data_IF_623632765720
#
_entry.id   IF_623632765720
#
_cell.length_a   1.000
_cell.length_b   1.000
_cell.length_c   1.000
_cell.angle_alpha   90.00
_cell.angle_beta   90.00
_cell.angle_gamma   90.00
#
_symmetry.space_group_name_H-M   'P 1'
#
loop_
_entity.id
_entity.type
_entity.pdbx_description
1 polymer ?
#
# COMPACT_ATOMS: atom_id res chain seq x y z
N UNK A 1 57.09 -12.54 33.48
CA UNK A 1 57.10 -13.51 33.25
C UNK A 1 57.45 -13.95 31.79
N UNK A 2 58.69 -13.57 31.08
CA UNK A 2 59.62 -14.95 30.39
C UNK A 2 57.95 -15.86 30.10
N UNK A 3 58.58 -16.39 29.07
CA UNK A 3 59.43 -16.50 27.82
C UNK A 3 59.08 -17.06 26.36
N UNK A 4 59.41 -16.71 25.48
CA UNK A 4 60.27 -17.27 24.26
C UNK A 4 59.15 -18.07 22.80
N UNK A 5 58.99 -17.66 21.94
CA UNK A 5 60.33 -18.04 20.63
C UNK A 5 60.42 -19.45 20.15
N UNK A 6 60.83 -19.83 18.72
CA UNK A 6 61.05 -20.52 18.31
C UNK A 6 60.28 -21.32 17.41
N UNK A 7 59.66 -21.13 15.96
CA UNK A 7 60.22 -21.29 14.90
C UNK A 7 60.83 -23.05 14.10
N UNK A 8 59.98 -23.35 13.26
CA UNK A 8 60.13 -24.91 12.64
C UNK A 8 60.25 -25.79 13.02
N UNK A 9 58.99 -26.88 11.80
CA UNK A 9 59.76 -27.47 11.06
C UNK A 9 58.19 -28.32 10.50
N UNK A 10 58.64 -28.36 9.28
CA UNK A 10 57.62 -29.32 7.82
C UNK A 10 56.85 -30.70 8.97
N UNK A 11 56.01 -30.90 8.24
CA UNK A 11 55.70 -32.70 7.47
C UNK A 11 54.63 -32.19 6.56
N UNK A 12 55.28 -32.58 5.27
CA UNK A 12 53.54 -32.52 4.51
C UNK A 12 53.38 -34.00 4.33
N UNK A 13 51.67 -34.28 4.40
CA UNK A 13 51.70 -35.37 3.50
C UNK A 13 50.46 -35.53 3.17
N UNK A 14 49.77 -36.09 1.77
CA UNK A 14 48.98 -35.56 0.81
C UNK A 14 47.10 -35.85 1.45
N UNK A 15 46.52 -35.65 1.67
CA UNK A 15 45.19 -35.71 1.08
C UNK A 15 44.56 -35.41 -0.42
N UNK A 16 44.00 -37.29 -0.34
CA UNK A 16 43.97 -37.77 -1.65
C UNK A 16 42.46 -37.39 -1.74
N UNK A 17 42.60 -36.61 -3.19
CA UNK A 17 41.37 -35.99 -3.94
C UNK A 17 40.20 -37.40 -4.56
N UNK A 18 39.60 -37.76 -3.64
CA UNK A 18 38.43 -38.61 -4.22
C UNK A 18 37.69 -37.58 -4.94
N UNK A 19 37.53 -38.19 -6.15
CA UNK A 19 36.57 -37.56 -7.23
C UNK A 19 35.29 -38.46 -7.04
N UNK A 20 34.38 -37.48 -6.91
CA UNK A 20 32.74 -38.08 -6.54
C UNK A 20 32.58 -37.96 -8.25
N UNK A 21 31.70 -38.57 -8.79
CA UNK A 21 31.14 -38.04 -10.05
C UNK A 21 29.89 -37.52 -9.52
N UNK A 22 29.71 -35.96 -10.44
CA UNK A 22 28.78 -35.28 -10.08
C UNK A 22 27.47 -36.16 -10.76
N UNK A 23 26.19 -36.36 -10.95
CA UNK A 23 25.23 -36.55 -11.01
C UNK A 23 24.12 -35.94 -10.28
N UNK A 24 23.35 -35.63 -11.23
CA UNK A 24 21.94 -35.09 -11.11
C UNK A 24 22.07 -33.60 -10.74
N UNK A 25 21.83 -33.10 -11.87
CA UNK A 25 21.09 -31.22 -11.91
C UNK A 25 20.08 -31.77 -11.55
N UNK A 26 19.30 -31.83 -10.57
CA UNK A 26 17.53 -31.41 -9.72
C UNK A 26 17.49 -29.72 -10.15
N UNK A 27 16.41 -29.86 -11.15
CA UNK A 27 15.89 -28.71 -10.98
C UNK A 27 15.66 -27.91 -9.79
N UNK A 28 15.88 -26.56 -9.97
CA UNK A 28 15.49 -26.16 -8.50
C UNK A 28 13.85 -26.50 -8.79
N UNK A 29 13.39 -27.03 -7.98
CA UNK A 29 11.81 -27.55 -7.68
C UNK A 29 11.14 -25.45 -7.15
N UNK A 30 10.39 -25.69 -8.28
CA UNK A 30 9.40 -24.69 -8.35
C UNK A 30 9.06 -24.29 -6.89
N UNK A 31 9.06 -24.41 -5.78
CA UNK A 31 8.08 -24.27 -4.63
C UNK A 31 7.08 -23.77 -4.88
N UNK A 32 5.92 -24.14 -4.87
CA UNK A 32 4.38 -24.00 -5.01
C UNK A 32 4.79 -22.63 -3.73
N UNK A 33 4.26 -21.38 -4.82
CA UNK A 33 3.92 -20.12 -3.83
C UNK A 33 2.77 -20.42 -3.00
N UNK A 34 3.29 -20.69 -1.70
CA UNK A 34 2.33 -20.75 -0.64
C UNK A 34 2.07 -19.25 0.01
N UNK A 35 1.87 -18.19 -1.11
CA UNK A 35 1.59 -16.59 -0.52
C UNK A 35 -0.26 -17.22 -0.20
N UNK A 36 -0.55 -17.44 1.06
CA UNK A 36 -1.60 -16.87 1.28
C UNK A 36 -2.42 -16.16 0.67
N UNK A 37 -3.91 -16.10 0.37
CA UNK A 37 -4.19 -14.90 -0.25
C UNK A 37 -5.68 -14.83 1.19
N UNK A 38 -6.00 -13.21 0.72
CA UNK A 38 -7.17 -13.00 1.73
C UNK A 38 -8.34 -12.99 0.91
N UNK A 39 -9.66 -13.39 0.39
CA UNK A 39 -10.73 -12.87 0.79
C UNK A 39 -11.84 -11.95 1.97
N UNK A 40 -12.69 -11.50 0.81
CA UNK A 40 -13.86 -10.71 1.66
C UNK A 40 -14.85 -11.70 1.66
N UNK A 41 -15.23 -12.37 2.91
CA UNK A 41 -16.56 -13.34 2.70
C UNK A 41 -17.87 -12.07 3.19
N UNK A 42 -18.93 -13.51 2.31
CA UNK A 42 -20.12 -12.59 2.57
C UNK A 42 -20.60 -12.05 4.10
N UNK A 43 -20.07 -12.36 4.97
CA UNK A 43 -20.41 -11.73 6.33
C UNK A 43 -19.01 -10.27 6.60
N UNK A 44 -18.91 -10.18 5.28
CA UNK A 44 -18.02 -8.94 5.24
C UNK A 44 -16.43 -8.73 5.76
N UNK A 45 -16.36 -10.16 6.17
CA UNK A 45 -14.79 -10.86 7.41
C UNK A 45 -13.67 -10.83 6.03
N UNK A 46 -12.67 -10.55 6.63
CA UNK A 46 -11.35 -10.91 5.83
C UNK A 46 -10.71 -11.89 6.34
N UNK A 47 -10.76 -13.01 5.50
CA UNK A 47 -10.72 -14.72 5.98
C UNK A 47 -9.05 -15.10 4.77
N UNK A 48 -8.51 -16.03 4.76
CA UNK A 48 -7.68 -16.87 4.01
C UNK A 48 -8.49 -17.52 3.40
N UNK A 49 -7.93 -17.35 2.41
CA UNK A 49 -8.42 -18.41 0.67
C UNK A 49 -8.37 -19.73 1.47
N UNK A 50 -8.76 -20.65 1.94
CA UNK A 50 -8.75 -22.07 1.86
C UNK A 50 -9.30 -22.33 0.91
N UNK A 51 -8.63 -23.76 0.19
CA UNK A 51 -8.92 -24.19 -1.10
C UNK A 51 -10.50 -24.70 -1.04
N UNK A 52 -11.23 -24.54 -0.22
CA UNK A 52 -12.79 -24.47 -0.75
C UNK A 52 -13.69 -23.51 -0.66
N UNK A 53 -12.66 -22.26 -1.56
CA UNK A 53 -13.60 -21.32 -1.57
C UNK A 53 -13.07 -21.53 -3.13
N UNK A 54 -13.89 -22.37 -4.03
CA UNK A 54 -13.87 -22.47 -5.51
C UNK A 54 -15.39 -21.72 -5.68
N UNK A 55 -14.62 -20.23 -6.08
CA UNK A 55 -15.19 -19.37 -6.39
C UNK A 55 -14.56 -17.70 -6.81
N UNK A 56 -15.51 -17.00 -7.69
CA UNK A 56 -14.67 -15.36 -7.98
C UNK A 56 -14.78 -14.64 -6.78
N UNK A 57 -14.29 -15.04 -6.07
CA UNK A 57 -14.30 -14.29 -4.79
C UNK A 57 -12.87 -13.21 -5.11
N UNK A 58 -12.93 -12.00 -4.93
CA UNK A 58 -11.68 -11.62 -5.03
C UNK A 58 -10.50 -11.74 -4.02
N UNK A 59 -9.19 -11.70 -4.72
CA UNK A 59 -8.36 -12.10 -3.77
C UNK A 59 -7.32 -11.09 -3.06
N UNK A 60 -6.73 -10.67 -2.22
CA UNK A 60 -6.01 -9.39 -1.97
C UNK A 60 -4.60 -9.97 -1.31
N UNK A 61 -3.54 -9.65 -1.72
CA UNK A 61 -2.30 -9.77 -1.01
C UNK A 61 -2.10 -9.77 0.11
N UNK A 62 -2.64 -9.56 0.98
CA UNK A 62 -2.68 -8.80 2.37
C UNK A 62 -4.25 -8.64 3.25
N UNK A 63 -4.07 -9.02 4.36
CA UNK A 63 -4.98 -9.20 5.22
C UNK A 63 -5.42 -7.13 5.29
N UNK A 64 -4.47 -6.19 5.25
CA UNK A 64 -5.02 -4.97 5.42
C UNK A 64 -5.28 -4.51 4.01
N UNK A 65 -4.72 -4.94 3.02
CA UNK A 65 -5.37 -4.58 1.51
C UNK A 65 -7.02 -5.33 1.33
N UNK A 66 -7.26 -6.62 2.36
CA UNK A 66 -8.56 -6.82 2.21
C UNK A 66 -9.51 -6.09 2.84
N UNK A 67 -8.89 -5.71 4.49
CA UNK A 67 -9.49 -5.16 5.20
C UNK A 67 -9.94 -3.17 4.63
N UNK A 68 -9.17 -3.17 3.84
CA UNK A 68 -9.38 -1.79 3.09
C UNK A 68 -10.67 -1.33 2.29
N UNK A 69 -11.00 -2.22 1.76
CA UNK A 69 -12.26 -2.68 0.75
C UNK A 69 -13.34 -3.30 1.28
N UNK A 70 -13.30 -4.68 2.37
CA UNK A 70 -14.05 -5.20 2.76
C UNK A 70 -15.16 -4.50 4.01
N UNK A 71 -16.16 -4.83 3.62
CA UNK A 71 -17.13 -4.08 4.16
C UNK A 71 -17.90 -2.79 4.46
N UNK A 72 -18.90 -2.74 4.77
CA UNK A 72 -19.62 -1.51 4.43
C UNK A 72 -19.10 -0.01 3.90
N UNK A 73 -18.22 -0.03 5.16
CA UNK A 73 -17.26 0.92 5.70
C UNK A 73 -15.59 1.10 4.82
N UNK A 74 -15.32 -0.30 5.18
CA UNK A 74 -14.31 -0.91 4.37
C UNK A 74 -13.26 -0.58 5.74
N UNK A 75 -12.08 0.63 5.79
CA UNK A 75 -10.98 1.15 7.01
C UNK A 75 -11.17 2.66 7.16
N UNK A 76 -12.51 3.21 6.65
CA UNK A 76 -12.80 4.54 6.88
C UNK A 76 -13.30 4.97 8.33
N UNK A 77 -12.86 5.89 8.77
CA UNK A 77 -12.87 6.51 9.97
C UNK A 77 -12.78 7.99 9.98
N UNK A 78 -13.59 8.42 11.27
CA UNK A 78 -15.18 7.93 11.31
C UNK A 78 -15.93 7.35 10.33
N UNK A 79 -17.06 7.02 10.71
CA UNK A 79 -18.13 6.12 9.71
C UNK A 79 -18.96 7.68 9.25
N UNK A 80 -18.80 7.56 7.80
CA UNK A 80 -19.67 8.20 7.43
C UNK A 80 -21.14 8.17 7.99
N UNK A 81 -21.65 9.61 8.02
CA UNK A 81 -23.15 9.70 8.14
C UNK A 81 -24.40 9.50 7.07
N UNK A 82 -23.47 9.61 5.62
CA UNK A 82 -24.92 9.62 4.66
C UNK A 82 -24.26 8.61 3.64
N UNK A 83 -24.70 8.77 2.62
CA UNK A 83 -24.65 7.07 1.77
C UNK A 83 -23.21 7.17 1.56
N UNK A 84 -22.75 5.86 1.83
CA UNK A 84 -21.72 5.61 1.27
C UNK A 84 -21.61 4.35 0.70
N UNK A 85 -20.96 3.83 -0.84
CA UNK A 85 -20.75 2.67 -1.60
C UNK A 85 -19.52 3.13 -1.91
N UNK A 86 -18.45 1.65 -1.31
CA UNK A 86 -16.98 1.22 -1.33
C UNK A 86 -17.04 0.27 -2.17
N UNK A 87 -16.35 0.44 -3.58
CA UNK A 87 -15.85 -0.15 -4.47
C UNK A 87 -14.64 -1.18 -3.70
N UNK A 88 -14.77 -2.40 -4.58
CA UNK A 88 -14.04 -3.82 -4.39
C UNK A 88 -12.45 -3.06 -4.64
N UNK A 89 -12.04 -2.61 -5.92
CA UNK A 89 -11.14 -2.31 -6.75
C UNK A 89 -10.43 -1.21 -6.03
N UNK A 90 -8.93 -1.43 -6.24
CA UNK A 90 -8.16 -1.23 -5.91
C UNK A 90 -7.27 -0.48 -7.19
N UNK A 91 -6.59 0.35 -6.87
CA UNK A 91 -5.67 1.00 -8.03
C UNK A 91 -4.34 1.69 -7.64
N UNK A 92 -3.42 1.32 -8.49
CA UNK A 92 -2.23 2.10 -7.96
C UNK A 92 -2.16 3.36 -8.21
N UNK A 93 -1.50 4.42 -7.56
CA UNK A 93 -1.16 5.89 -7.93
C UNK A 93 -0.27 6.07 -7.43
N UNK A 94 0.74 7.34 -7.99
CA UNK A 94 1.59 7.66 -7.91
C UNK A 94 1.65 8.87 -7.09
N UNK A 95 1.96 8.96 -5.65
CA UNK A 95 2.09 10.04 -4.48
C UNK A 95 2.36 11.70 -5.06
N UNK A 96 3.11 11.33 -5.73
CA UNK A 96 4.10 12.28 -6.75
C UNK A 96 3.24 13.46 -7.75
N UNK A 97 2.32 12.42 -8.35
CA UNK A 97 0.94 13.09 -9.25
C UNK A 97 -0.14 13.34 -8.71
N UNK A 98 -0.45 13.37 -7.44
CA UNK A 98 -1.54 13.55 -7.25
C UNK A 98 -1.95 15.35 -7.04
N UNK A 99 -2.94 15.74 -7.87
CA UNK A 99 -2.73 17.15 -8.92
C UNK A 99 -4.03 17.92 -7.80
N UNK A 100 -4.26 18.73 -8.01
CA UNK A 100 -5.66 19.69 -7.32
C UNK A 100 -6.09 20.55 -8.61
N UNK A 101 -7.57 20.85 -8.60
CA UNK A 101 -8.05 21.66 -9.24
C UNK A 101 -9.24 22.37 -8.04
N UNK A 102 -9.27 23.06 -7.24
CA UNK A 102 -9.84 23.42 -6.70
C UNK A 102 -10.32 24.97 -6.63
N UNK A 103 -11.60 25.59 -6.50
CA UNK A 103 -12.18 26.51 -6.67
C UNK A 103 -12.63 27.12 -5.33
N UNK A 104 -12.40 28.19 -5.10
CA UNK A 104 -12.65 29.24 -3.76
C UNK A 104 -12.86 29.97 -3.76
N UNK A 105 -14.07 30.40 -3.30
CA UNK A 105 -14.20 32.00 -3.70
C UNK A 105 -13.47 33.46 -3.43
N UNK A 106 -13.00 33.33 -2.21
CA UNK A 106 -11.90 34.29 -2.04
C UNK A 106 -10.43 33.72 -1.69
N UNK A 107 -9.65 34.88 -1.59
CA UNK A 107 -7.88 34.46 -1.47
C UNK A 107 -7.69 33.81 -0.69
N UNK A 108 -8.75 33.97 0.96
CA UNK A 108 -8.34 33.89 2.44
C UNK A 108 -8.92 32.26 2.23
N UNK A 109 -9.40 31.59 1.44
CA UNK A 109 -10.06 30.06 1.49
C UNK A 109 -9.37 29.80 0.64
N UNK A 110 -9.23 30.44 -0.91
CA UNK A 110 -7.51 29.89 -1.75
C UNK A 110 -6.69 29.16 -0.81
N UNK A 111 -6.41 30.20 -0.13
CA UNK A 111 -4.66 29.96 0.49
C UNK A 111 -5.07 29.24 1.70
N UNK A 112 -6.08 28.93 2.65
CA UNK A 112 -6.29 27.92 3.25
C UNK A 112 -6.21 26.74 2.71
N UNK A 113 -7.09 26.37 1.84
CA UNK A 113 -7.18 25.07 0.83
C UNK A 113 -5.70 24.50 0.28
N UNK A 114 -4.88 25.43 -0.19
CA UNK A 114 -3.52 25.23 -0.91
C UNK A 114 -2.85 25.01 0.46
N UNK A 115 -2.58 25.08 1.36
CA UNK A 115 -2.13 24.54 3.29
C UNK A 115 -2.54 23.41 3.13
N UNK A 116 -4.16 23.23 3.35
CA UNK A 116 -4.37 21.92 3.51
C UNK A 116 -4.16 20.58 2.44
N UNK A 117 -4.32 20.93 1.07
CA UNK A 117 -3.75 20.32 0.29
C UNK A 117 -2.32 20.05 0.11
N UNK A 118 -1.61 20.93 0.75
CA UNK A 118 -0.04 20.58 0.93
C UNK A 118 0.12 19.70 1.38
N UNK A 119 -0.15 20.06 3.17
CA UNK A 119 -0.55 18.90 4.20
C UNK A 119 -0.93 17.59 3.83
N UNK A 120 -2.16 17.50 3.07
CA UNK A 120 -2.71 16.24 2.66
C UNK A 120 -1.82 15.33 1.58
N UNK A 121 -0.73 16.04 0.87
CA UNK A 121 0.19 15.18 -0.29
C UNK A 121 1.13 15.06 0.94
N UNK A 122 1.57 15.31 1.79
CA UNK A 122 2.46 15.74 2.79
C UNK A 122 2.49 13.80 4.12
N UNK A 123 1.41 13.95 3.68
CA UNK A 123 0.45 12.40 4.70
C UNK A 123 0.44 11.27 3.79
N UNK A 124 -0.05 11.43 2.61
CA UNK A 124 0.23 10.57 1.25
C UNK A 124 1.48 10.22 1.24
N UNK A 125 1.98 11.04 1.17
CA UNK A 125 3.94 10.60 0.52
C UNK A 125 4.27 10.03 1.89
N UNK A 126 4.47 10.11 3.09
CA UNK A 126 4.46 9.36 4.33
C UNK A 126 4.32 8.15 4.42
N UNK A 127 2.98 7.86 4.02
CA UNK A 127 2.82 6.06 3.70
C UNK A 127 3.75 5.31 3.05
N UNK A 128 4.48 6.08 2.00
CA UNK A 128 5.30 5.79 0.96
C UNK A 128 6.43 5.57 1.44
N UNK A 129 6.79 4.07 1.87
CA UNK A 129 8.15 3.74 2.53
C UNK A 129 9.63 3.40 1.95
N UNK A 130 8.94 2.95 0.78
CA UNK A 130 10.14 2.72 -0.33
C UNK A 130 9.39 3.39 -1.95
N UNK A 131 10.53 2.89 -2.84
CA UNK A 131 9.42 3.64 -4.24
C UNK A 131 8.35 3.27 -4.36
N UNK A 132 7.33 4.09 -4.37
CA UNK A 132 5.94 3.24 -4.80
C UNK A 132 5.48 4.30 -6.19
N UNK A 133 6.10 4.53 -7.01
CA UNK A 133 6.05 5.02 -8.37
C UNK A 133 6.20 3.89 -9.28
N UNK A 134 5.15 2.90 -9.22
CA UNK A 134 5.14 1.90 -10.34
C UNK A 134 4.57 2.41 -11.97
N UNK A 135 5.07 1.71 -12.81
CA UNK A 135 4.78 1.86 -14.10
C UNK A 135 3.58 1.97 -14.44
N UNK A 136 2.68 0.96 -13.60
CA UNK A 136 1.23 0.93 -14.07
C UNK A 136 0.38 2.20 -13.11
N UNK A 137 1.32 3.23 -12.23
CA UNK A 137 0.83 4.24 -11.30
C UNK A 137 -0.30 4.87 -12.13
N UNK A 138 -1.45 4.98 -11.75
CA UNK A 138 -2.35 6.32 -12.20
C UNK A 138 -2.08 7.25 -11.58
N UNK A 139 -2.61 8.83 -12.23
CA UNK A 139 -2.29 9.64 -11.77
C UNK A 139 -3.80 10.42 -11.25
N UNK A 140 -3.34 11.09 -10.13
CA UNK A 140 -5.02 11.68 -8.83
C UNK A 140 -5.55 12.66 -9.47
N UNK A 141 -6.49 13.27 -9.79
CA UNK A 141 -6.87 14.55 -10.23
C UNK A 141 -8.01 15.02 -8.92
N UNK A 142 -7.78 15.70 -7.84
CA UNK A 142 -8.95 16.04 -6.92
C UNK A 142 -9.46 17.33 -7.27
N UNK A 143 -10.59 17.47 -7.74
CA UNK A 143 -11.91 18.65 -8.24
C UNK A 143 -12.45 19.15 -6.53
N UNK A 144 -12.62 19.90 -6.39
CA UNK A 144 -13.47 20.54 -4.88
C UNK A 144 -13.77 21.83 -5.60
N UNK A 145 -14.71 22.36 -4.86
CA UNK A 145 -15.14 23.60 -5.14
C UNK A 145 -15.90 23.85 -3.61
N UNK A 146 -15.75 25.18 -2.96
CA UNK A 146 -15.37 25.40 -1.65
C UNK A 146 -16.39 26.90 -2.05
N UNK A 147 -17.76 26.65 -1.13
CA UNK A 147 -18.71 27.80 -1.57
C UNK A 147 -18.65 29.25 -0.68
N UNK A 148 -18.35 28.65 0.70
CA UNK A 148 -18.23 29.59 2.30
C UNK A 148 -16.90 30.24 1.80
N UNK A 149 -16.73 31.64 1.91
CA UNK A 149 -15.33 32.68 2.01
C UNK A 149 -15.17 32.80 3.65
N UNK A 150 -15.78 32.17 4.53
CA UNK A 150 -15.89 32.62 6.37
C UNK A 150 -15.03 31.13 6.53
N UNK A 151 -13.64 31.29 7.42
CA UNK A 151 -13.03 30.42 7.67
C UNK A 151 -12.78 30.21 9.53
N UNK A 152 -14.16 31.40 10.17
CA UNK A 152 -14.70 30.85 11.05
C UNK A 152 -14.84 29.13 11.45
N UNK A 153 -14.32 28.56 12.48
CA UNK A 153 -14.75 27.52 13.20
C UNK A 153 -15.63 27.61 14.34
N UNK A 154 -17.04 27.35 14.37
CA UNK A 154 -17.90 27.96 15.10
C UNK A 154 -18.99 26.54 15.00
N UNK A 155 -19.92 26.69 15.96
CA UNK A 155 -21.49 25.82 16.01
C UNK A 155 -21.96 25.84 14.81
N UNK A 156 -22.31 26.97 13.96
CA UNK A 156 -22.83 27.01 12.50
C UNK A 156 -22.33 26.63 11.52
N UNK A 157 -20.52 26.61 11.79
CA UNK A 157 -19.90 25.70 10.73
C UNK A 157 -20.48 24.66 9.50
N UNK A 158 -20.61 24.93 8.61
CA UNK A 158 -20.85 23.63 7.64
C UNK A 158 -19.90 22.71 6.67
N UNK A 159 -19.45 21.56 8.06
CA UNK A 159 -18.66 21.25 7.19
C UNK A 159 -19.35 19.87 6.36
N UNK A 160 -20.41 19.82 5.98
CA UNK A 160 -20.72 18.73 5.60
C UNK A 160 -20.16 18.49 3.67
N UNK A 161 -19.63 17.40 3.48
CA UNK A 161 -19.50 17.02 1.90
C UNK A 161 -19.82 16.03 1.26
N UNK A 162 -19.78 15.62 -0.30
CA UNK A 162 -19.67 14.63 -0.95
C UNK A 162 -18.73 14.25 -1.84
N UNK A 163 -17.66 12.99 -1.40
CA UNK A 163 -16.84 13.01 -2.08
C UNK A 163 -17.41 11.53 -3.46
N UNK A 164 -16.95 11.45 -4.51
CA UNK A 164 -17.01 10.24 -5.64
C UNK A 164 -15.47 10.56 -6.11
N UNK A 165 -15.36 9.14 -5.78
CA UNK A 165 -13.88 8.75 -6.52
C UNK A 165 -14.36 7.93 -7.61
N UNK A 166 -13.33 7.87 -8.77
CA UNK A 166 -13.95 7.29 -10.44
C UNK A 166 -12.60 7.20 -10.46
N UNK A 167 -12.44 6.48 -11.59
CA UNK A 167 -11.45 6.14 -12.85
C UNK A 167 -11.67 6.68 -13.90
N UNK A 168 -10.79 7.97 -15.36
CA UNK A 168 -11.36 8.48 -16.01
C UNK A 168 -10.20 8.48 -17.03
N UNK A 169 -10.80 7.87 -18.19
CA UNK A 169 -9.54 7.43 -19.49
C UNK A 169 -9.42 6.06 -19.22
N UNK A 170 -9.06 5.38 -20.33
CA UNK A 170 -8.83 4.56 -20.32
C UNK A 170 -7.39 4.53 -20.90
#
# INVERSE_FOLDING_TARGET
>A
MKFKNEVALLLAAALIVAITPASGMGSPAIEPDTSYKWICSSTEMCQLDDASNIGDAKRYETQHDCRMSCGKYGAIWPMPTGNCVLGQERIHFDPWKVRFNVAAPSAASTQFVRETNRIFVSNIIKECLRNCTLEQSKEVLVKATINSTDLTLDWSTDESYQLTIRTTGE
#
